data_IF_091546650244
#
_entry.id   IF_091546650244
#
_cell.length_a   1.000
_cell.length_b   1.000
_cell.length_c   1.000
_cell.angle_alpha   90.00
_cell.angle_beta   90.00
_cell.angle_gamma   90.00
#
_symmetry.space_group_name_H-M   'P 1'
#
loop_
_entity.id
_entity.type
_entity.pdbx_description
1 polymer ?
#
# COMPACT_ATOMS: atom_id res chain seq x y z
N UNK A 1 -43.49 -15.81 22.12
CA UNK A 1 -42.76 -15.67 21.08
C UNK A 1 -41.17 -14.87 21.49
N UNK A 2 -40.53 -16.14 21.14
CA UNK A 2 -38.66 -16.15 21.40
C UNK A 2 -38.10 -14.75 21.15
N UNK A 3 -37.96 -13.89 21.78
CA UNK A 3 -37.15 -12.45 21.45
C UNK A 3 -35.86 -12.91 21.18
N UNK A 4 -35.21 -12.78 19.84
CA UNK A 4 -34.00 -13.43 19.03
C UNK A 4 -33.28 -12.17 19.37
N UNK A 5 -32.39 -12.45 20.14
CA UNK A 5 -31.25 -11.35 20.91
C UNK A 5 -30.39 -10.69 19.95
N UNK A 6 -29.77 -11.62 18.65
CA UNK A 6 -29.45 -10.90 17.50
C UNK A 6 -29.61 -11.09 16.49
N UNK A 7 -28.91 -10.41 15.08
CA UNK A 7 -29.53 -9.98 14.01
C UNK A 7 -29.48 -11.30 13.07
N UNK A 8 -30.71 -11.29 12.34
CA UNK A 8 -30.60 -12.31 11.73
C UNK A 8 -31.11 -11.67 10.40
N UNK A 9 -31.01 -13.01 9.20
CA UNK A 9 -30.86 -12.76 7.85
C UNK A 9 -31.95 -14.22 7.18
N UNK A 10 -32.68 -13.68 5.93
CA UNK A 10 -33.33 -14.56 5.21
C UNK A 10 -32.47 -15.35 4.17
N UNK A 11 -31.20 -15.26 3.81
CA UNK A 11 -30.22 -15.36 2.73
C UNK A 11 -29.24 -15.77 3.69
N UNK A 12 -28.95 -16.75 2.72
CA UNK A 12 -27.05 -17.55 3.04
C UNK A 12 -26.03 -16.55 3.59
N UNK A 13 -25.98 -16.07 4.70
CA UNK A 13 -25.40 -15.50 5.19
C UNK A 13 -24.29 -16.55 6.53
N UNK A 14 -23.34 -15.69 7.13
CA UNK A 14 -22.73 -16.28 8.27
C UNK A 14 -22.87 -15.28 9.50
N UNK A 15 -23.36 -16.14 10.60
CA UNK A 15 -24.07 -15.42 11.52
C UNK A 15 -22.97 -14.38 11.98
N UNK A 16 -21.76 -14.51 12.15
CA UNK A 16 -20.94 -14.12 12.41
C UNK A 16 -20.48 -12.29 11.26
N UNK A 17 -20.70 -12.48 10.05
CA UNK A 17 -20.77 -11.94 9.02
C UNK A 17 -21.63 -10.71 9.47
N UNK A 18 -23.43 -11.27 9.41
CA UNK A 18 -23.85 -10.28 10.03
C UNK A 18 -24.13 -9.81 11.15
N UNK A 19 -23.51 -9.94 12.17
CA UNK A 19 -23.51 -9.07 13.28
C UNK A 19 -22.23 -8.48 13.20
N UNK A 20 -21.20 -8.61 12.44
CA UNK A 20 -20.13 -7.76 12.15
C UNK A 20 -20.72 -6.50 11.13
N UNK A 21 -21.33 -7.09 10.41
CA UNK A 21 -22.18 -5.78 9.41
C UNK A 21 -23.15 -4.65 10.35
N UNK A 22 -24.20 -5.31 10.86
CA UNK A 22 -24.40 -4.42 11.53
C UNK A 22 -24.73 -4.12 12.84
N UNK A 23 -23.82 -4.71 14.01
CA UNK A 23 -23.73 -4.13 15.28
C UNK A 23 -22.31 -3.44 15.65
N UNK A 24 -21.47 -3.37 14.64
CA UNK A 24 -20.47 -2.35 14.76
C UNK A 24 -20.67 -0.95 14.29
N UNK A 25 -19.67 -0.15 14.82
CA UNK A 25 -20.16 1.08 15.21
C UNK A 25 -21.24 1.80 15.73
N UNK A 26 -21.32 3.11 15.87
CA UNK A 26 -22.58 3.70 16.61
C UNK A 26 -23.34 3.88 15.98
N UNK A 27 -24.88 3.81 16.51
CA UNK A 27 -26.27 3.27 15.79
C UNK A 27 -26.59 4.38 14.83
N UNK A 28 -26.07 5.77 15.25
CA UNK A 28 -27.05 7.34 14.49
C UNK A 28 -25.96 7.52 13.40
N UNK A 29 -24.35 7.44 13.80
CA UNK A 29 -23.21 7.42 12.65
C UNK A 29 -23.64 6.63 11.64
N UNK A 30 -23.84 5.03 11.98
CA UNK A 30 -23.84 4.01 10.77
C UNK A 30 -25.27 4.18 9.84
N UNK A 31 -26.29 4.93 10.66
CA UNK A 31 -27.87 5.36 10.26
C UNK A 31 -27.42 6.67 8.98
N UNK A 32 -26.68 7.60 9.64
CA UNK A 32 -26.64 8.81 8.97
C UNK A 32 -25.81 8.50 7.62
N UNK A 33 -24.78 7.74 7.72
CA UNK A 33 -23.77 7.43 6.58
C UNK A 33 -24.33 6.70 5.42
N UNK A 34 -25.43 5.79 6.03
CA UNK A 34 -26.09 4.71 4.95
C UNK A 34 -27.38 5.29 4.28
N UNK A 35 -27.65 6.53 4.86
CA UNK A 35 -29.46 7.17 4.71
C UNK A 35 -30.40 6.31 4.98
N UNK A 36 -30.05 5.62 6.55
CA UNK A 36 -30.94 4.38 7.04
C UNK A 36 -31.40 5.42 7.90
N UNK A 37 -32.92 5.08 8.86
CA UNK A 37 -33.30 5.83 9.64
C UNK A 37 -32.93 4.49 11.00
N UNK A 38 -32.70 5.45 12.22
CA UNK A 38 -31.62 4.96 13.11
C UNK A 38 -32.65 3.93 14.10
N UNK A 39 -34.10 4.08 14.12
CA UNK A 39 -34.71 3.01 14.67
C UNK A 39 -34.70 2.05 14.01
N UNK A 40 -34.83 2.00 12.17
CA UNK A 40 -34.67 0.86 11.69
C UNK A 40 -33.48 -0.14 11.50
N UNK A 41 -32.57 0.26 11.89
CA UNK A 41 -30.74 -0.42 12.24
C UNK A 41 -31.11 -0.90 13.87
N UNK A 42 -31.65 -0.11 14.47
CA UNK A 42 -31.76 -0.59 15.71
C UNK A 42 -32.74 -1.88 16.20
N UNK A 43 -34.16 -2.13 14.97
CA UNK A 43 -34.82 -3.44 15.40
C UNK A 43 -33.69 -4.20 14.49
N UNK A 44 -32.80 -4.34 13.24
CA UNK A 44 -32.52 -4.95 12.59
C UNK A 44 -31.20 -5.94 14.04
N UNK A 45 -30.69 -4.49 14.80
CA UNK A 45 -29.48 -5.23 15.46
C UNK A 45 -30.34 -6.06 16.73
N UNK A 46 -31.20 -5.47 17.06
CA UNK A 46 -32.25 -6.04 18.14
C UNK A 46 -32.72 -7.64 17.39
N UNK A 47 -33.07 -7.94 16.41
CA UNK A 47 -33.31 -9.46 15.82
C UNK A 47 -34.89 -9.11 15.91
N UNK A 48 -35.49 -8.13 15.89
CA UNK A 48 -36.89 -7.77 15.84
C UNK A 48 -37.53 -8.22 14.39
N UNK A 49 -36.99 -7.06 13.66
CA UNK A 49 -36.58 -7.60 12.09
C UNK A 49 -35.64 -8.31 11.15
N UNK A 50 -35.78 -8.85 10.06
CA UNK A 50 -34.76 -9.18 9.38
C UNK A 50 -34.05 -8.32 8.87
N UNK A 51 -32.64 -8.45 8.51
CA UNK A 51 -32.03 -8.10 7.87
C UNK A 51 -31.95 -8.10 6.30
N UNK A 52 -32.66 -6.88 5.44
CA UNK A 52 -32.66 -7.36 4.09
C UNK A 52 -31.39 -7.40 3.59
N UNK A 53 -31.17 -8.26 2.70
CA UNK A 53 -29.89 -8.64 1.46
C UNK A 53 -28.93 -7.19 1.11
N UNK A 54 -29.94 -6.06 0.56
CA UNK A 54 -29.16 -5.13 0.48
C UNK A 54 -28.45 -4.35 1.38
N UNK A 55 -29.74 -4.25 3.05
CA UNK A 55 -28.91 -3.30 3.55
C UNK A 55 -27.22 -3.90 4.04
N UNK A 56 -27.25 -5.37 4.27
CA UNK A 56 -26.46 -6.40 4.45
C UNK A 56 -25.19 -5.82 3.45
N UNK A 57 -25.35 -5.90 2.21
CA UNK A 57 -24.24 -5.43 1.12
C UNK A 57 -23.95 -4.38 1.68
N UNK A 58 -24.51 -3.05 1.93
CA UNK A 58 -24.38 -1.85 2.27
C UNK A 58 -23.38 -1.93 3.58
N UNK A 59 -23.99 -2.55 4.32
CA UNK A 59 -23.34 -2.72 6.04
C UNK A 59 -21.91 -3.33 6.05
N UNK A 60 -21.88 -4.52 5.12
CA UNK A 60 -21.00 -5.26 4.69
C UNK A 60 -19.76 -4.27 3.89
N UNK A 61 -20.21 -3.69 2.85
CA UNK A 61 -19.24 -2.61 2.33
C UNK A 61 -18.58 -1.74 2.71
N UNK A 62 -19.35 -1.01 3.59
CA UNK A 62 -19.18 -0.08 4.87
C UNK A 62 -17.90 -0.39 5.88
N UNK A 63 -18.15 -2.10 6.24
CA UNK A 63 -17.38 -2.71 6.94
C UNK A 63 -16.14 -3.23 6.27
N UNK A 64 -15.97 -2.86 4.62
CA UNK A 64 -15.19 -3.90 3.82
C UNK A 64 -14.03 -3.16 3.96
N UNK A 65 -13.38 -3.82 4.78
CA UNK A 65 -11.87 -3.68 4.61
C UNK A 65 -11.43 -3.81 3.21
N UNK A 66 -11.88 -4.11 2.25
CA UNK A 66 -11.26 -4.57 0.47
C UNK A 66 -11.70 -2.93 0.05
N UNK A 67 -10.78 -2.67 -0.65
CA UNK A 67 -10.69 -1.91 -1.83
C UNK A 67 -11.87 -2.11 -3.12
N UNK A 68 -12.07 -1.18 -3.52
CA UNK A 68 -13.17 -1.93 -4.35
C UNK A 68 -12.80 -1.78 -6.01
N UNK A 69 -13.28 -2.31 -7.29
CA UNK A 69 -12.38 -2.20 -8.35
C UNK A 69 -12.40 -1.04 -9.17
N UNK A 70 -13.04 -0.39 -8.46
CA UNK A 70 -13.11 1.11 -9.05
C UNK A 70 -11.65 2.10 -8.14
N UNK A 71 -10.87 1.45 -7.41
CA UNK A 71 -9.91 1.66 -6.74
C UNK A 71 -8.39 1.64 -7.79
N UNK A 72 -8.58 1.59 -8.95
CA UNK A 72 -7.42 1.12 -10.08
C UNK A 72 -6.63 0.63 -9.39
N UNK A 73 -4.87 0.69 -9.34
CA UNK A 73 -3.94 -0.10 -9.17
C UNK A 73 -4.22 -0.50 -7.40
N UNK A 74 -4.68 0.04 -6.83
CA UNK A 74 -5.25 -0.31 -5.35
C UNK A 74 -6.10 -1.42 -5.08
N UNK A 75 -7.24 -2.04 -6.55
CA UNK A 75 -8.34 -2.75 -6.26
C UNK A 75 -7.63 -4.22 -5.26
N UNK A 76 -8.44 -4.40 -4.66
CA UNK A 76 -8.50 -5.47 -3.68
C UNK A 76 -7.37 -5.75 -2.56
N UNK A 77 -6.65 -4.75 -2.02
CA UNK A 77 -6.20 -4.16 -1.18
C UNK A 77 -6.79 -3.93 0.23
N UNK A 78 -6.50 -4.82 1.07
CA UNK A 78 -7.72 -4.83 2.37
C UNK A 78 -6.85 -3.66 3.66
N UNK A 79 -7.49 -2.73 4.06
CA UNK A 79 -7.45 -1.69 4.87
C UNK A 79 -7.19 -2.90 6.45
N UNK A 80 -6.47 -2.63 7.22
CA UNK A 80 -6.00 -3.61 8.55
C UNK A 80 -7.28 -3.12 9.44
N UNK A 81 -7.71 -3.67 10.24
CA UNK A 81 -8.84 -3.70 11.29
C UNK A 81 -8.78 -1.90 11.88
N UNK A 82 -7.63 -1.92 12.49
CA UNK A 82 -7.27 -0.62 12.98
C UNK A 82 -7.36 0.83 11.75
N UNK A 83 -7.18 0.47 10.49
CA UNK A 83 -7.78 1.69 9.59
C UNK A 83 -6.32 2.33 9.21
N UNK A 84 -5.31 1.81 10.01
CA UNK A 84 -3.79 2.53 9.69
C UNK A 84 -3.58 2.26 8.71
N UNK A 85 -3.35 1.03 8.30
CA UNK A 85 -2.51 0.46 6.88
C UNK A 85 -3.61 -0.35 6.40
N UNK A 86 -2.63 -0.58 4.68
CA UNK A 86 -3.09 -0.92 3.87
C UNK A 86 -2.11 -2.54 3.33
N UNK A 87 -2.76 -3.06 3.63
CA UNK A 87 -2.71 -4.85 2.83
C UNK A 87 -2.46 -5.01 1.35
N UNK A 88 -1.53 -5.60 0.50
CA UNK A 88 -1.76 -5.88 -0.72
C UNK A 88 -2.08 -7.54 -0.50
N UNK A 89 -3.26 -8.04 -1.28
CA UNK A 89 -3.26 -8.97 -1.45
C UNK A 89 -2.31 -10.03 -1.77
N UNK A 90 -1.26 -9.43 -3.16
CA UNK A 90 -0.42 -10.04 -3.81
C UNK A 90 1.27 -10.54 -2.95
N UNK A 91 1.37 -9.27 -2.28
CA UNK A 91 2.86 -9.46 -1.68
C UNK A 91 2.74 -9.50 0.28
N UNK A 92 1.38 -9.65 0.53
CA UNK A 92 1.10 -9.61 2.25
C UNK A 92 1.95 -8.31 2.80
N UNK A 93 2.56 -7.38 1.67
CA UNK A 93 2.99 -6.21 2.63
C UNK A 93 2.07 -5.19 3.26
N UNK A 94 2.56 -4.82 4.06
CA UNK A 94 1.37 -3.49 5.00
C UNK A 94 2.61 -2.27 5.09
N UNK A 95 1.37 -1.46 4.23
CA UNK A 95 1.70 -0.23 3.76
C UNK A 95 0.93 0.66 4.65
N UNK A 96 1.40 1.37 5.41
CA UNK A 96 1.18 3.03 6.43
C UNK A 96 0.66 3.91 5.63
N UNK A 97 -0.14 4.54 5.69
CA UNK A 97 -0.87 5.63 4.96
C UNK A 97 0.12 7.03 4.54
N UNK A 98 0.97 7.35 6.12
CA UNK A 98 1.98 7.81 5.82
C UNK A 98 2.90 8.09 4.47
N UNK A 99 3.35 6.57 4.86
CA UNK A 99 4.18 5.60 3.47
C UNK A 99 3.86 6.10 1.85
N UNK A 100 2.50 6.08 1.60
CA UNK A 100 1.62 6.03 0.56
C UNK A 100 1.88 7.77 0.37
N UNK A 101 1.77 8.72 1.43
CA UNK A 101 1.92 9.97 0.96
C UNK A 101 3.16 10.48 0.32
N UNK A 102 4.11 9.53 1.26
CA UNK A 102 5.48 9.76 1.07
C UNK A 102 6.11 9.16 -0.43
N UNK A 103 5.30 8.71 -1.39
CA UNK A 103 5.74 7.32 -2.30
C UNK A 103 6.58 8.64 -3.50
N UNK A 104 6.01 10.10 -3.82
CA UNK A 104 6.59 10.68 -4.89
C UNK A 104 8.35 10.83 -4.36
N UNK A 105 8.48 11.28 -2.80
CA UNK A 105 9.50 11.68 -2.14
C UNK A 105 10.65 9.99 -2.35
N UNK A 106 10.27 9.11 -2.11
CA UNK A 106 10.59 7.80 -2.21
C UNK A 106 10.96 7.53 -3.64
N UNK A 107 10.34 7.63 -4.75
CA UNK A 107 10.57 8.04 -6.43
C UNK A 107 11.79 8.49 -6.70
N UNK A 108 11.86 9.74 -5.95
CA UNK A 108 12.99 11.16 -5.93
C UNK A 108 13.88 10.47 -6.19
N UNK A 109 14.78 10.25 -4.81
CA UNK A 109 15.38 9.21 -3.99
C UNK A 109 15.89 8.23 -4.28
N UNK A 110 15.33 7.41 -5.32
CA UNK A 110 15.59 6.02 -5.69
C UNK A 110 15.83 6.87 -7.10
N UNK A 111 15.87 7.54 -7.69
CA UNK A 111 16.32 7.80 -9.24
C UNK A 111 17.55 8.78 -9.21
N UNK A 112 17.38 9.30 -7.77
CA UNK A 112 19.24 10.10 -7.20
C UNK A 112 20.12 8.95 -7.21
N UNK A 113 19.63 8.02 -6.40
CA UNK A 113 20.54 6.33 -6.02
C UNK A 113 20.95 6.39 -7.96
N UNK A 114 20.27 5.57 -8.39
CA UNK A 114 20.06 5.31 -9.68
C UNK A 114 21.32 6.39 -10.23
N UNK A 115 20.95 7.16 -10.53
CA UNK A 115 22.01 8.48 -10.96
C UNK A 115 23.61 8.47 -10.66
N UNK A 116 23.53 8.90 -9.38
CA UNK A 116 24.47 8.67 -8.49
C UNK A 116 25.64 7.21 -8.58
N UNK A 117 24.95 5.87 -8.85
CA UNK A 117 25.45 4.79 -9.31
C UNK A 117 26.47 4.94 -10.73
N UNK A 118 25.12 5.37 -11.39
CA UNK A 118 25.73 5.80 -12.68
C UNK A 118 27.38 6.75 -13.19
N UNK A 119 27.07 7.73 -12.09
CA UNK A 119 28.35 8.53 -12.13
C UNK A 119 29.45 8.08 -11.15
N UNK A 120 29.30 7.14 -10.48
CA UNK A 120 30.08 6.80 -9.80
C UNK A 120 31.29 5.56 -10.33
N UNK A 121 30.59 4.77 -11.47
CA UNK A 121 30.70 3.86 -12.62
C UNK A 121 31.53 4.54 -13.35
N UNK A 122 30.57 5.86 -13.85
CA UNK A 122 31.97 6.37 -14.66
C UNK A 122 32.94 7.17 -14.45
N UNK A 123 33.30 7.76 -13.13
CA UNK A 123 34.08 8.33 -12.73
C UNK A 123 35.35 7.28 -12.36
N UNK A 124 35.18 6.00 -12.43
CA UNK A 124 35.52 4.76 -11.99
C UNK A 124 36.56 4.17 -12.83
N UNK A 125 35.49 4.51 -14.30
CA UNK A 125 35.80 4.22 -15.41
C UNK A 125 37.40 4.71 -16.09
N UNK A 126 37.10 6.73 -16.11
CA UNK A 126 37.75 7.57 -16.08
C UNK A 126 39.23 7.27 -15.41
N UNK A 127 38.90 7.62 -14.10
CA UNK A 127 39.84 7.43 -13.25
C UNK A 127 41.16 6.35 -13.66
N UNK A 128 40.95 5.22 -14.00
CA UNK A 128 41.25 3.80 -14.18
C UNK A 128 42.16 4.34 -15.52
N UNK A 129 41.27 4.99 -16.58
CA UNK A 129 42.00 5.27 -17.71
C UNK A 129 42.97 6.20 -17.68
N UNK A 130 42.73 7.31 -17.04
CA UNK A 130 43.88 8.32 -16.66
C UNK A 130 44.77 7.38 -16.05
N UNK A 131 45.14 6.58 -14.87
CA UNK A 131 45.97 5.87 -14.22
C UNK A 131 46.82 5.08 -14.94
N UNK A 132 46.42 4.46 -15.73
CA UNK A 132 46.87 3.48 -17.33
C UNK A 132 47.66 4.39 -18.08
N UNK A 133 47.02 5.37 -18.59
CA UNK A 133 47.84 6.66 -19.37
C UNK A 133 49.33 6.81 -18.67
N UNK A 134 48.88 7.61 -17.03
CA UNK A 134 50.25 8.34 -16.80
C UNK A 134 51.14 6.87 -16.70
N UNK A 135 51.05 5.39 -17.19
CA UNK A 135 51.83 4.28 -16.42
C UNK A 135 52.24 4.38 -17.72
N UNK A 136 51.46 4.56 -18.83
CA UNK A 136 52.26 4.33 -20.42
C UNK A 136 53.00 5.18 -21.07
N UNK A 137 52.64 6.73 -20.40
CA UNK A 137 53.56 7.86 -20.85
C UNK A 137 54.64 7.84 -19.76
N UNK A 138 55.05 7.27 -18.23
CA UNK A 138 56.15 7.73 -18.14
C UNK A 138 57.03 5.93 -18.40
N UNK A 139 56.22 4.92 -18.70
CA UNK A 139 56.88 3.88 -19.44
C UNK A 139 57.96 4.25 -20.82
N UNK A 140 57.00 4.97 -21.41
CA UNK A 140 57.45 5.76 -22.75
C UNK A 140 58.59 6.84 -22.83
N UNK A 141 58.48 7.40 -22.02
CA UNK A 141 59.23 9.07 -21.30
C UNK A 141 60.33 8.15 -21.14
N UNK A 142 60.50 7.31 -20.09
CA UNK A 142 61.90 6.33 -19.59
C UNK A 142 62.47 5.65 -20.53
N UNK A 143 61.87 4.98 -21.69
CA UNK A 143 62.11 4.61 -22.61
C UNK A 143 62.84 5.53 -23.92
N UNK A 144 62.31 6.39 -23.93
CA UNK A 144 62.69 7.97 -24.73
C UNK A 144 63.81 8.40 -24.69
N UNK A 145 63.67 8.85 -22.83
CA UNK A 145 65.23 9.21 -22.17
C UNK A 145 66.35 7.97 -22.23
N UNK A 146 66.19 6.71 -22.33
CA UNK A 146 67.20 5.94 -22.15
C UNK A 146 67.98 5.52 -23.94
N UNK A 147 67.21 5.86 -25.04
CA UNK A 147 67.37 6.27 -26.85
C UNK A 147 67.96 7.72 -26.73
N UNK A 148 67.64 8.65 -26.18
CA UNK A 148 68.13 10.19 -26.31
C UNK A 148 68.52 10.56 -25.17
N UNK A 149 69.47 10.42 -24.64
CA UNK A 149 70.23 10.45 -23.09
C UNK A 149 70.57 12.35 -23.67
N UNK A 150 70.21 13.30 -23.26
CA UNK A 150 70.69 14.43 -23.06
C UNK A 150 72.13 14.75 -22.34
N UNK A 151 72.86 14.62 -23.46
CA UNK A 151 74.16 14.73 -22.65
C UNK A 151 74.81 15.18 -21.80
#
# INVERSE_FOLDING_TARGET
>A
MMRRKFPWCEFSCSPTELVRAVCFGDLYTVASECGLQPDQLGRWRSGREPVPKWAFILLSGRNSVTLPASAGPWRGFRVSDDGLLLECPATRVRLRYEDVAMMPEYRKAHRLVQEQAELIERLMMERDFYRRNCHHQAKYGALLYRLFPDE
#
